data_IF_333962255244
#
_entry.id   IF_333962255244
#
_cell.length_a   1.000
_cell.length_b   1.000
_cell.length_c   1.000
_cell.angle_alpha   90.00
_cell.angle_beta   90.00
_cell.angle_gamma   90.00
#
_symmetry.space_group_name_H-M   'P 1'
#
loop_
_entity.id
_entity.type
_entity.pdbx_description
1 polymer ?
#
# COMPACT_ATOMS: atom_id res chain seq x y z
N UNK A 1 6.79 -48.37 -8.02
CA UNK A 1 6.13 -48.15 -6.38
C UNK A 1 6.43 -46.39 -6.81
N UNK A 2 5.39 -45.88 -7.65
CA UNK A 2 5.38 -44.30 -7.57
C UNK A 2 4.74 -43.84 -6.86
N UNK A 3 5.41 -43.00 -5.90
CA UNK A 3 4.78 -42.41 -4.54
C UNK A 3 4.31 -40.59 -5.08
N UNK A 4 2.91 -40.48 -5.49
CA UNK A 4 2.32 -39.68 -5.92
C UNK A 4 2.34 -38.40 -4.31
N UNK A 5 2.46 -37.19 -4.59
CA UNK A 5 2.51 -36.30 -3.48
C UNK A 5 1.59 -35.96 -3.57
N UNK A 6 0.39 -36.26 -2.16
CA UNK A 6 -0.70 -35.67 -2.05
C UNK A 6 -0.29 -34.14 -1.44
N UNK A 7 -0.94 -33.26 -2.34
CA UNK A 7 -0.90 -31.52 -2.37
C UNK A 7 -2.02 -31.50 -1.35
N UNK A 8 -2.06 -31.66 -0.36
CA UNK A 8 -2.92 -31.34 0.57
C UNK A 8 -4.02 -29.98 0.38
N UNK A 9 -5.10 -30.25 0.33
CA UNK A 9 -6.41 -28.94 -0.15
C UNK A 9 -5.79 -27.78 1.34
N UNK A 10 -5.01 -27.74 1.85
CA UNK A 10 -4.89 -26.92 3.12
C UNK A 10 -3.99 -25.42 2.10
N UNK A 11 -3.39 -25.59 1.18
CA UNK A 11 -2.80 -24.52 0.52
C UNK A 11 -3.51 -23.63 -0.55
N UNK A 12 -4.53 -23.86 -0.40
CA UNK A 12 -5.41 -22.81 -1.16
C UNK A 12 -6.26 -22.03 -0.66
N UNK A 13 -6.25 -22.11 1.00
CA UNK A 13 -7.10 -20.85 1.73
C UNK A 13 -6.16 -19.81 2.74
N UNK A 14 -4.95 -20.12 1.94
CA UNK A 14 -4.10 -19.09 2.66
C UNK A 14 -4.57 -17.70 1.95
N UNK A 15 -4.70 -16.95 3.17
CA UNK A 15 -5.15 -15.42 3.04
C UNK A 15 -4.36 -14.92 1.98
N UNK A 16 -4.77 -14.64 0.58
CA UNK A 16 -4.10 -14.09 -0.10
C UNK A 16 -3.75 -12.67 0.50
N UNK A 17 -2.46 -12.15 1.12
CA UNK A 17 -1.88 -11.05 2.26
C UNK A 17 -1.56 -10.25 1.30
N UNK A 18 -2.33 -9.55 0.66
CA UNK A 18 -2.29 -8.33 -0.59
C UNK A 18 -1.71 -7.32 1.09
N UNK A 19 -0.40 -7.57 1.11
CA UNK A 19 0.21 -6.02 1.84
C UNK A 19 0.15 -4.38 0.57
N UNK A 20 -0.85 -3.63 1.34
CA UNK A 20 -1.01 -2.46 0.90
C UNK A 20 -0.29 -1.59 1.81
N UNK A 21 0.72 -0.85 0.82
CA UNK A 21 1.81 0.15 1.42
C UNK A 21 1.97 1.25 0.69
N UNK A 22 2.36 2.20 1.12
CA UNK A 22 2.78 3.73 0.61
C UNK A 22 3.91 3.58 0.26
N UNK A 23 4.55 4.25 -0.88
CA UNK A 23 5.51 4.35 -1.60
C UNK A 23 5.82 5.79 -1.91
N UNK A 24 7.33 6.53 -1.49
CA UNK A 24 7.46 7.67 -1.51
C UNK A 24 8.84 7.46 -2.42
N UNK A 25 9.07 7.60 -4.05
CA UNK A 25 10.21 7.24 -4.92
C UNK A 25 10.65 8.47 -5.14
N UNK A 26 12.09 8.76 -4.01
CA UNK A 26 12.88 10.41 -4.19
C UNK A 26 13.79 9.91 -5.55
N UNK A 27 13.81 10.30 -6.21
CA UNK A 27 14.90 10.26 -7.54
C UNK A 27 16.18 11.29 -6.94
N UNK A 28 17.32 11.26 -6.74
CA UNK A 28 17.66 9.65 -7.33
C UNK A 28 17.92 8.86 -6.30
N UNK A 29 17.34 8.90 -5.29
CA UNK A 29 17.72 8.16 -3.87
C UNK A 29 16.84 6.82 -3.69
N UNK A 30 16.89 6.46 -2.90
CA UNK A 30 16.37 4.79 -2.78
C UNK A 30 14.55 5.28 -2.15
N UNK A 31 13.81 4.70 -2.39
CA UNK A 31 12.18 4.35 -2.10
C UNK A 31 12.12 4.53 -0.63
N UNK A 32 11.40 5.27 -0.29
CA UNK A 32 10.88 5.17 1.44
C UNK A 32 9.59 4.30 1.34
N UNK A 33 9.36 3.79 2.39
CA UNK A 33 8.26 2.48 2.57
C UNK A 33 7.61 2.87 3.50
N UNK A 34 6.16 3.12 3.29
CA UNK A 34 5.12 3.80 5.55
C UNK A 34 4.10 2.82 4.74
N UNK A 35 4.28 1.75 6.19
CA UNK A 35 3.19 0.95 6.00
C UNK A 35 2.78 0.86 7.76
N UNK A 36 1.97 -0.03 8.37
CA UNK A 36 1.22 -0.30 9.21
C UNK A 36 1.88 -1.99 9.51
N UNK A 37 2.38 -2.25 10.61
CA UNK A 37 3.03 -3.55 10.84
C UNK A 37 2.11 -4.04 12.37
N UNK A 38 1.83 -5.55 12.39
CA UNK A 38 1.00 -6.30 13.49
C UNK A 38 2.08 -7.34 13.73
N UNK A 39 3.44 -7.16 13.80
CA UNK A 39 4.16 -8.12 13.57
C UNK A 39 4.19 -9.16 15.28
N UNK A 40 4.19 -8.64 16.28
CA UNK A 40 4.05 -9.13 17.26
C UNK A 40 3.57 -9.50 18.19
N UNK A 41 2.02 -8.49 18.00
CA UNK A 41 0.61 -9.09 18.47
C UNK A 41 -0.22 -8.35 17.32
N UNK A 42 -0.77 -9.43 16.67
CA UNK A 42 -1.45 -9.15 15.67
C UNK A 42 -2.50 -8.25 15.86
N UNK A 43 -3.21 -7.78 17.44
CA UNK A 43 -4.16 -6.88 17.79
C UNK A 43 -3.52 -5.21 17.64
N UNK A 44 -2.45 -5.31 18.05
CA UNK A 44 -1.29 -3.77 18.26
C UNK A 44 -0.65 -3.48 16.63
N UNK A 45 -1.39 -2.23 15.83
CA UNK A 45 -1.01 -2.24 15.31
C UNK A 45 0.18 -1.06 15.48
N UNK A 46 1.57 -0.98 14.34
CA UNK A 46 2.52 0.68 14.83
C UNK A 46 3.33 0.80 13.05
N UNK A 47 2.92 1.60 13.04
CA UNK A 47 3.43 2.76 12.10
C UNK A 47 4.97 2.37 11.69
N UNK A 48 5.62 2.19 10.43
CA UNK A 48 6.70 2.02 10.65
C UNK A 48 7.01 2.75 9.02
N UNK A 49 8.38 3.53 9.19
CA UNK A 49 8.84 4.25 7.85
C UNK A 49 10.36 3.51 7.90
N UNK A 50 10.37 2.89 6.37
CA UNK A 50 11.61 2.39 6.01
C UNK A 50 12.49 2.81 4.93
N UNK A 51 13.21 3.75 5.13
CA UNK A 51 13.94 4.29 4.31
C UNK A 51 14.95 3.59 3.51
N UNK A 52 14.97 4.35 2.54
CA UNK A 52 16.21 3.41 1.59
C UNK A 52 15.73 2.00 0.45
N UNK A 53 14.70 1.67 0.40
CA UNK A 53 14.04 0.70 0.24
C UNK A 53 14.30 0.05 -1.20
N UNK A 54 14.70 -0.60 -2.23
CA UNK A 54 14.92 -0.79 -3.43
C UNK A 54 13.96 -2.45 -3.63
N UNK A 55 12.32 -1.30 -4.01
CA UNK A 55 11.26 -1.98 -3.98
C UNK A 55 11.56 -3.02 -5.33
N UNK A 56 11.83 -2.72 -6.56
CA UNK A 56 11.70 -3.06 -7.75
C UNK A 56 11.81 -4.44 -7.69
N UNK A 57 12.74 -5.23 -6.61
CA UNK A 57 13.13 -6.68 -6.54
C UNK A 57 12.48 -7.39 -5.38
N UNK A 58 11.48 -6.13 -5.07
CA UNK A 58 10.13 -6.87 -3.79
C UNK A 58 9.24 -8.02 -4.57
N UNK A 59 9.25 -9.44 -4.28
CA UNK A 59 8.83 -10.44 -5.17
C UNK A 59 6.99 -9.91 -4.48
N UNK A 60 6.56 -9.94 -3.30
CA UNK A 60 5.03 -9.38 -3.22
C UNK A 60 4.82 -8.04 -3.57
N UNK A 61 5.48 -7.22 -4.41
CA UNK A 61 5.04 -6.33 -5.07
C UNK A 61 4.05 -6.61 -6.61
N UNK A 62 3.42 -6.77 -6.83
CA UNK A 62 2.74 -7.27 -8.30
C UNK A 62 1.94 -6.20 -8.96
N UNK A 63 1.55 -4.86 -8.14
CA UNK A 63 1.25 -3.59 -9.05
C UNK A 63 1.53 -2.03 -7.55
N UNK A 64 1.74 -1.36 -8.28
CA UNK A 64 1.94 -0.10 -7.65
C UNK A 64 1.39 1.10 -8.99
N UNK A 65 0.64 1.77 -7.75
CA UNK A 65 -0.04 3.52 -8.79
C UNK A 65 0.69 4.05 -8.23
N UNK A 66 1.47 5.26 -9.39
CA UNK A 66 1.68 6.63 -8.62
C UNK A 66 0.84 7.34 -8.86
N UNK A 67 0.05 7.64 -7.58
CA UNK A 67 -0.75 9.10 -7.35
C UNK A 67 -0.35 10.27 -7.59
N UNK A 68 0.98 10.77 -6.69
CA UNK A 68 0.94 12.09 -7.72
C UNK A 68 2.68 12.32 -6.96
N UNK A 69 2.94 14.08 -7.95
CA UNK A 69 4.70 13.71 -7.30
C UNK A 69 4.49 14.99 -6.29
N UNK A 70 5.39 14.62 -4.94
CA UNK A 70 5.71 15.92 -4.45
C UNK A 70 7.30 16.72 -4.31
N UNK A 71 6.78 17.83 -4.32
CA UNK A 71 7.86 18.58 -4.00
C UNK A 71 9.45 18.25 -2.74
N UNK A 72 10.42 18.31 -3.22
CA UNK A 72 11.14 17.79 -2.06
C UNK A 72 11.15 18.33 -0.79
N UNK A 73 11.01 19.82 -0.89
CA UNK A 73 10.50 20.78 0.33
C UNK A 73 9.30 20.29 1.22
N UNK A 74 8.53 19.80 0.47
CA UNK A 74 7.30 18.79 1.27
C UNK A 74 7.90 17.35 1.93
N UNK A 75 8.57 16.70 1.87
CA UNK A 75 8.99 15.52 1.63
C UNK A 75 9.38 15.35 3.65
N UNK A 76 9.46 16.25 3.85
CA UNK A 76 9.44 16.08 5.47
C UNK A 76 8.46 16.08 6.23
N UNK A 77 7.36 17.46 5.87
CA UNK A 77 5.80 17.71 6.49
C UNK A 77 5.04 16.51 6.09
N UNK A 78 5.32 15.69 4.78
CA UNK A 78 4.21 14.68 4.24
C UNK A 78 4.72 13.57 5.41
N UNK A 79 6.08 13.18 6.04
CA UNK A 79 6.27 12.08 6.50
C UNK A 79 5.61 12.24 8.26
N UNK A 80 6.06 13.68 8.70
CA UNK A 80 5.57 14.02 9.96
C UNK A 80 3.83 13.96 9.74
N UNK A 81 3.41 13.84 8.79
CA UNK A 81 1.82 14.04 8.63
C UNK A 81 1.04 13.20 8.67
N UNK A 82 2.45 11.44 7.80
CA UNK A 82 1.88 10.62 8.06
C UNK A 82 1.67 9.93 8.91
N UNK A 83 2.53 10.35 10.39
CA UNK A 83 3.04 9.79 11.44
C UNK A 83 1.80 10.04 12.40
N UNK A 84 0.86 10.90 11.67
CA UNK A 84 -0.18 11.93 12.92
C UNK A 84 -1.77 11.12 12.16
N UNK A 85 -1.51 10.16 11.34
CA UNK A 85 -2.53 9.14 10.94
C UNK A 85 -3.01 8.40 12.08
N UNK A 86 -3.98 8.60 12.62
CA UNK A 86 -4.51 7.75 13.35
C UNK A 86 -4.59 6.19 13.59
N UNK A 87 -3.72 5.16 13.87
CA UNK A 87 -3.67 3.74 14.63
C UNK A 87 -4.97 3.20 15.13
N UNK A 88 -5.95 3.19 14.66
CA UNK A 88 -7.29 3.09 15.19
C UNK A 88 -8.28 2.71 14.59
N UNK A 89 -9.15 2.39 14.77
CA UNK A 89 -10.47 1.91 13.48
C UNK A 89 -11.05 3.40 12.90
N UNK A 90 -11.67 2.97 11.94
CA UNK A 90 -11.84 4.23 10.93
C UNK A 90 -13.28 4.21 10.78
N UNK A 91 -13.83 5.38 11.70
CA UNK A 91 -15.19 5.78 11.62
C UNK A 91 -15.45 5.97 10.44
N UNK A 92 -14.80 6.69 9.41
CA UNK A 92 -15.09 7.32 8.06
C UNK A 92 -15.17 6.12 7.08
N UNK A 93 -14.97 5.08 7.25
CA UNK A 93 -14.43 3.54 6.62
C UNK A 93 -15.66 2.71 6.62
N UNK A 94 -15.64 2.81 8.36
CA UNK A 94 -16.26 1.72 9.23
C UNK A 94 -15.49 0.55 9.24
N UNK A 95 -14.29 0.41 9.42
CA UNK A 95 -13.48 -0.45 9.25
C UNK A 95 -12.59 -0.52 10.41
N UNK A 96 -12.02 -2.06 10.97
CA UNK A 96 -11.21 -2.15 11.66
C UNK A 96 -9.65 -1.46 11.49
N UNK A 97 -8.72 -1.14 11.88
CA UNK A 97 -7.42 -0.68 11.75
C UNK A 97 -7.03 -1.93 10.81
N UNK A 98 -6.31 -1.63 10.06
CA UNK A 98 -5.84 -2.67 9.15
C UNK A 98 -4.53 -1.63 8.43
N UNK A 99 -3.43 -2.04 7.98
CA UNK A 99 -2.19 -1.35 6.54
C UNK A 99 -3.49 -0.73 5.98
N UNK A 100 -4.36 -1.71 5.09
CA UNK A 100 -5.30 -1.31 4.14
C UNK A 100 -5.57 0.26 4.55
N UNK A 101 -7.07 0.10 5.69
CA UNK A 101 -7.47 1.19 6.46
C UNK A 101 -6.70 2.31 6.35
N UNK A 102 -5.35 2.43 7.35
CA UNK A 102 -4.34 3.26 7.18
C UNK A 102 -4.41 4.27 6.27
N UNK A 103 -4.02 2.98 5.07
CA UNK A 103 -3.65 3.41 4.10
C UNK A 103 -4.82 4.76 3.04
N UNK A 104 -6.04 4.25 3.38
CA UNK A 104 -7.54 4.90 3.30
C UNK A 104 -7.60 6.24 4.18
N UNK A 105 -7.21 5.90 5.06
CA UNK A 105 -7.36 7.38 5.89
C UNK A 105 -5.77 8.51 5.60
N UNK A 106 -4.92 7.83 5.23
CA UNK A 106 -3.80 8.85 4.95
C UNK A 106 -3.92 9.55 3.45
N UNK A 107 -4.34 8.55 2.02
CA UNK A 107 -5.01 9.47 1.32
C UNK A 107 -6.33 10.30 1.16
N UNK A 108 -6.68 9.91 1.97
CA UNK A 108 -7.91 10.69 2.56
C UNK A 108 -7.41 12.41 3.20
N UNK A 109 -6.67 12.42 4.50
CA UNK A 109 -5.47 13.09 4.57
C UNK A 109 -4.39 13.54 4.10
N UNK A 110 -4.04 13.49 2.75
CA UNK A 110 -3.24 13.88 1.62
C UNK A 110 -3.68 14.90 0.85
N UNK A 111 -4.83 14.35 0.58
CA UNK A 111 -5.88 15.05 -0.11
C UNK A 111 -6.22 16.13 0.26
N UNK A 112 -7.24 16.18 1.22
CA UNK A 112 -7.26 17.15 1.96
C UNK A 112 -6.57 18.26 2.63
N UNK A 113 -5.37 17.85 2.60
CA UNK A 113 -4.15 19.27 3.23
C UNK A 113 -3.57 19.45 1.68
N UNK A 114 -3.98 18.66 0.79
CA UNK A 114 -3.54 19.28 -1.04
C UNK A 114 -2.03 18.75 -0.80
N UNK A 115 -1.77 17.86 -0.35
CA UNK A 115 -0.33 17.00 -0.46
C UNK A 115 -0.27 16.35 -2.31
N UNK A 116 -1.35 15.71 -2.05
CA UNK A 116 -1.68 14.35 -3.78
C UNK A 116 -3.63 15.55 -3.85
N UNK A 117 -4.30 15.46 -5.32
CA UNK A 117 -5.12 15.75 -5.70
C UNK A 117 -5.94 14.28 -6.29
N UNK A 118 -6.41 14.16 -5.59
CA UNK A 118 -7.34 13.10 -5.50
C UNK A 118 -8.98 13.59 -6.98
N UNK A 119 -8.85 12.85 -8.23
CA UNK A 119 -10.30 13.12 -8.58
C UNK A 119 -11.64 12.01 -8.52
N UNK A 120 -10.93 10.85 -7.52
CA UNK A 120 -11.99 9.99 -7.22
C UNK A 120 -12.18 9.62 -6.11
N UNK A 121 -12.92 8.38 -5.52
CA UNK A 121 -13.15 8.51 -4.06
C UNK A 121 -11.74 7.63 -3.70
N UNK A 122 -11.34 7.43 -2.32
CA UNK A 122 -10.19 6.46 -2.13
C UNK A 122 -10.63 5.26 -2.53
N UNK A 123 -11.81 4.54 -2.06
CA UNK A 123 -12.41 3.07 -2.17
C UNK A 123 -12.00 2.88 -3.88
N UNK A 124 -12.35 3.90 -4.71
CA UNK A 124 -12.20 3.61 -6.20
C UNK A 124 -10.54 3.74 -6.44
N UNK A 125 -9.89 4.70 -5.79
CA UNK A 125 -8.31 4.22 -6.00
C UNK A 125 -7.87 2.68 -5.21
N UNK A 126 -8.11 2.17 -4.38
CA UNK A 126 -8.65 1.12 -3.22
C UNK A 126 -8.71 -0.14 -4.57
N UNK A 127 -9.45 0.12 -5.20
CA UNK A 127 -10.34 -0.87 -6.19
C UNK A 127 -8.96 -0.87 -7.27
N UNK A 128 -8.66 0.38 -8.04
CA UNK A 128 -8.10 -0.07 -9.13
C UNK A 128 -6.41 -0.53 -8.73
N UNK A 129 -6.28 -0.01 -7.41
CA UNK A 129 -4.91 -1.13 -7.21
C UNK A 129 -4.58 -2.30 -6.86
N UNK A 130 -5.96 -2.99 -6.39
CA UNK A 130 -6.44 -4.03 -6.09
C UNK A 130 -6.47 -4.57 -7.29
N UNK A 131 -6.89 -4.46 -8.60
CA UNK A 131 -7.41 -4.56 -9.98
C UNK A 131 -6.19 -4.96 -10.88
N UNK A 132 -5.28 -4.13 -10.40
CA UNK A 132 -3.60 -4.25 -11.04
C UNK A 132 -2.58 -5.46 -10.47
N UNK A 133 -3.04 -5.45 -9.39
CA UNK A 133 -2.34 -6.25 -8.47
C UNK A 133 -2.49 -7.78 -8.64
N UNK A 134 -3.94 -8.12 -8.91
CA UNK A 134 -4.92 -9.21 -8.95
C UNK A 134 -4.26 -9.77 -10.60
N UNK A 135 -4.38 -9.06 -11.77
CA UNK A 135 -4.20 -8.70 -13.48
C UNK A 135 -2.90 -8.95 -13.13
N UNK A 136 -2.01 -8.10 -12.75
CA UNK A 136 -0.28 -8.66 -12.82
C UNK A 136 0.11 -10.16 -12.27
N UNK A 137 -0.31 -10.27 -11.15
CA UNK A 137 -0.30 -11.84 -10.44
C UNK A 137 -0.99 -12.94 -11.10
N UNK A 138 -1.53 -12.51 -12.16
CA UNK A 138 -2.67 -13.67 -12.84
C UNK A 138 -1.33 -13.80 -14.48
N UNK A 139 -0.80 -12.88 -14.70
CA UNK A 139 0.36 -12.96 -15.43
C UNK A 139 1.66 -13.02 -15.51
N UNK A 140 2.03 -13.24 -14.14
CA UNK A 140 3.44 -13.09 -13.38
C UNK A 140 3.68 -11.84 -13.65
N UNK A 141 3.59 -11.04 -13.79
CA UNK A 141 4.08 -9.30 -14.18
C UNK A 141 4.24 -8.48 -13.39
N UNK A 142 5.11 -7.54 -13.16
CA UNK A 142 5.23 -6.61 -11.94
C UNK A 142 5.29 -5.03 -12.95
N UNK A 143 4.20 -3.82 -12.03
CA UNK A 143 3.71 -3.05 -13.11
C UNK A 143 3.68 -1.60 -12.28
N UNK A 144 4.26 -0.59 -12.10
CA UNK A 144 3.99 0.56 -11.96
C UNK A 144 2.88 1.32 -12.73
N UNK A 145 1.56 1.80 -12.43
CA UNK A 145 0.83 2.50 -13.65
C UNK A 145 0.74 3.66 -12.75
N UNK A 146 0.12 5.04 -13.69
CA UNK A 146 -0.70 5.80 -12.75
C UNK A 146 -1.99 5.55 -12.48
N UNK A 147 -2.53 6.32 -11.46
CA UNK A 147 -3.84 6.41 -11.08
C UNK A 147 -4.47 6.89 -12.23
N UNK A 148 -5.68 6.70 -12.31
CA UNK A 148 -6.89 7.16 -13.34
C UNK A 148 -7.34 8.30 -12.44
N UNK A 149 -7.75 7.98 -10.92
CA UNK A 149 -7.74 8.89 -9.97
C UNK A 149 -7.37 9.83 -9.52
N UNK A 150 -6.30 10.47 -9.90
CA UNK A 150 -5.18 11.10 -9.33
C UNK A 150 -4.67 12.02 -10.35
N UNK A 151 -4.16 13.66 -10.10
CA UNK A 151 -3.39 14.56 -10.78
C UNK A 151 -2.31 14.16 -10.36
N UNK A 152 -1.51 13.46 -11.63
CA UNK A 152 0.11 13.44 -11.79
C UNK A 152 0.89 12.66 -12.41
#
# INVERSE_FOLDING_TARGET
MSTAEETTQSDIDAPQMTFERFYLHQSPTPVSIYHLLNDIDPTIWRFEHLPNQNIVYDPSLFGALKIGELDPTVHAAFLERLQQIPVVDSVRFRERVTCRVWLKEALFALDDEGYIVLTRSVEDIEAEARDLALRNKSLGRRTVAKSSGSQG
#
